data_IF_888575082685
#
_entry.id   IF_888575082685
#
_cell.length_a   1.000
_cell.length_b   1.000
_cell.length_c   1.000
_cell.angle_alpha   90.00
_cell.angle_beta   90.00
_cell.angle_gamma   90.00
#
_symmetry.space_group_name_H-M   'P 1'
#
loop_
_entity.id
_entity.type
_entity.pdbx_description
1 polymer ?
#
# COMPACT_ATOMS: atom_id res chain seq x y z
N UNK A 1 -25.00 10.63 -1.08
CA UNK A 1 -23.57 9.39 -0.31
C UNK A 1 -22.57 9.84 -1.04
N UNK A 2 -21.34 9.90 -0.57
CA UNK A 2 -20.36 10.15 -1.56
C UNK A 2 -19.40 9.06 -2.01
N UNK A 3 -18.76 9.17 -2.77
CA UNK A 3 -18.20 7.82 -4.05
C UNK A 3 -17.24 7.11 -2.62
N UNK A 4 -16.73 7.74 -2.13
CA UNK A 4 -15.80 6.83 -0.83
C UNK A 4 -16.49 5.81 -0.58
N UNK A 5 -18.14 6.02 0.42
CA UNK A 5 -18.72 5.02 1.01
C UNK A 5 -19.29 4.54 -0.06
N UNK A 6 -19.03 3.94 -1.22
CA UNK A 6 -19.00 2.48 -2.05
C UNK A 6 -18.10 1.90 -2.34
N UNK A 7 -16.76 2.36 -1.87
CA UNK A 7 -15.80 1.41 -2.07
C UNK A 7 -16.25 0.22 -1.00
N UNK A 8 -15.96 -1.23 -1.86
CA UNK A 8 -15.93 -2.36 -0.55
C UNK A 8 -14.93 -2.54 -0.70
N UNK A 9 -14.12 -2.95 0.24
CA UNK A 9 -12.73 -2.86 0.61
C UNK A 9 -12.45 -4.59 1.18
N UNK A 10 -11.41 -5.30 0.31
CA UNK A 10 -11.50 -6.81 1.24
C UNK A 10 -9.83 -7.00 1.34
N UNK A 11 -9.47 -7.91 1.78
CA UNK A 11 -7.94 -8.59 1.72
C UNK A 11 -7.98 -9.78 1.88
N UNK A 12 -7.06 -10.51 0.66
CA UNK A 12 -6.73 -11.63 0.45
C UNK A 12 -5.24 -12.09 0.57
N UNK A 13 -4.57 -12.99 1.08
CA UNK A 13 -3.54 -13.61 0.54
C UNK A 13 -3.34 -13.82 -0.75
N UNK A 14 -1.72 -14.12 -1.38
CA UNK A 14 -2.05 -14.04 -2.51
C UNK A 14 -2.45 -15.19 -3.27
N UNK A 15 -2.25 -16.29 -2.82
CA UNK A 15 -3.25 -17.93 -3.25
C UNK A 15 -4.48 -17.51 -3.50
N UNK A 16 -5.31 -16.50 -2.47
CA UNK A 16 -6.69 -16.68 -2.42
C UNK A 16 -7.13 -15.59 -3.42
N UNK A 17 -5.84 -15.14 -4.34
CA UNK A 17 -6.29 -13.95 -5.44
C UNK A 17 -6.74 -14.71 -6.67
N UNK A 18 -8.03 -14.54 -7.07
CA UNK A 18 -8.35 -14.38 -8.84
C UNK A 18 -7.17 -14.40 -9.56
N UNK A 19 -7.67 -14.48 -10.89
CA UNK A 19 -6.80 -14.18 -11.77
C UNK A 19 -7.00 -12.61 -12.34
N UNK A 20 -7.97 -12.24 -11.99
CA UNK A 20 -8.59 -11.05 -12.62
C UNK A 20 -8.43 -9.73 -11.49
N UNK A 21 -8.44 -10.45 -9.87
CA UNK A 21 -8.02 -9.76 -8.86
C UNK A 21 -6.21 -9.30 -8.86
N UNK A 22 -5.81 -10.36 -9.11
CA UNK A 22 -4.20 -10.09 -9.37
C UNK A 22 -4.15 -9.29 -10.32
N UNK A 23 -4.65 -9.43 -11.77
CA UNK A 23 -4.05 -8.77 -13.08
C UNK A 23 -4.43 -7.15 -12.18
N UNK A 24 -5.79 -6.76 -11.63
CA UNK A 24 -6.01 -5.63 -11.39
C UNK A 24 -5.09 -4.97 -10.69
N UNK A 25 -4.74 -5.34 -9.50
CA UNK A 25 -3.49 -5.28 -8.73
C UNK A 25 -2.52 -4.59 -9.30
N UNK A 26 -1.90 -6.07 -10.20
CA UNK A 26 -0.69 -5.29 -10.70
C UNK A 26 -0.73 -4.11 -11.75
N UNK A 27 -2.16 -4.55 -12.58
CA UNK A 27 -1.94 -3.12 -13.30
C UNK A 27 -2.11 -1.79 -12.87
N UNK A 28 -3.12 -1.44 -11.44
CA UNK A 28 -3.05 -0.08 -11.10
C UNK A 28 -1.75 -0.22 -10.71
N UNK A 29 -0.76 -0.67 -10.06
CA UNK A 29 0.42 -0.60 -9.45
C UNK A 29 1.20 -0.01 -10.97
N UNK A 30 1.30 -0.82 -11.60
CA UNK A 30 2.03 0.04 -13.10
C UNK A 30 1.40 0.98 -13.54
N UNK A 31 0.35 1.17 -13.47
CA UNK A 31 -0.35 2.61 -14.01
C UNK A 31 0.65 4.20 -13.32
N UNK A 32 0.46 3.50 -12.33
CA UNK A 32 1.06 4.48 -11.12
C UNK A 32 2.70 4.63 -10.85
N UNK A 33 3.39 3.92 -10.71
CA UNK A 33 4.52 3.36 -10.51
C UNK A 33 5.43 3.68 -11.32
N UNK A 34 5.05 3.14 -12.46
CA UNK A 34 6.09 3.05 -13.70
C UNK A 34 5.45 4.15 -14.39
N UNK A 35 4.13 4.36 -14.92
CA UNK A 35 3.78 5.19 -15.75
C UNK A 35 3.77 6.71 -15.79
N UNK A 36 2.97 6.63 -14.38
CA UNK A 36 2.67 8.07 -14.00
C UNK A 36 3.49 9.06 -13.23
N UNK A 37 4.26 7.76 -12.52
CA UNK A 37 5.75 8.44 -12.36
C UNK A 37 7.17 8.90 -13.00
N UNK A 38 6.95 7.99 -13.96
CA UNK A 38 7.29 7.97 -14.93
C UNK A 38 8.75 6.95 -14.53
N UNK A 39 9.15 6.08 -14.02
CA UNK A 39 9.90 5.41 -13.07
C UNK A 39 10.21 4.42 -14.40
N UNK A 40 11.01 3.82 -14.69
CA UNK A 40 10.96 2.63 -15.13
C UNK A 40 12.07 1.61 -14.33
N UNK A 41 11.41 0.72 -13.94
CA UNK A 41 12.12 -0.26 -12.94
C UNK A 41 10.71 -1.72 -12.87
N UNK A 42 11.57 -2.44 -12.53
CA UNK A 42 10.40 -3.83 -12.33
C UNK A 42 9.80 -3.73 -11.30
N UNK A 43 8.19 -3.64 -11.27
CA UNK A 43 7.62 -3.36 -10.02
C UNK A 43 7.25 -5.02 -9.35
N UNK A 44 7.26 -5.59 -10.29
CA UNK A 44 7.02 -7.08 -9.60
C UNK A 44 8.66 -7.53 -9.27
N UNK A 45 8.33 -7.86 -7.68
CA UNK A 45 9.91 -7.96 -6.98
C UNK A 45 9.87 -9.53 -6.21
N UNK A 46 8.72 -10.38 -6.86
CA UNK A 46 8.76 -11.17 -6.50
C UNK A 46 8.41 -12.17 -4.63
N UNK A 47 8.09 -10.49 -4.16
CA UNK A 47 7.24 -10.59 -2.70
C UNK A 47 5.95 -10.66 -2.46
N UNK A 48 5.35 -10.79 -3.82
CA UNK A 48 3.74 -10.14 -3.47
C UNK A 48 3.27 -11.50 -3.36
N UNK A 49 3.94 -12.43 -3.71
CA UNK A 49 3.31 -14.07 -3.68
C UNK A 49 3.26 -14.37 -1.85
N UNK A 50 4.03 -13.84 -1.14
CA UNK A 50 3.98 -13.97 0.41
C UNK A 50 3.51 -12.69 1.78
N UNK A 51 2.67 -12.25 0.83
CA UNK A 51 1.85 -11.07 1.24
C UNK A 51 0.81 -11.04 1.11
N UNK A 52 -0.24 -10.46 1.51
CA UNK A 52 -1.74 -10.39 1.45
C UNK A 52 -1.70 -8.98 1.26
N UNK A 53 -2.76 -8.91 -0.06
CA UNK A 53 -3.06 -7.88 -0.74
C UNK A 53 -4.69 -7.44 -0.13
N UNK A 54 -4.29 -5.74 0.16
CA UNK A 54 -5.83 -5.04 0.20
C UNK A 54 -6.32 -4.62 -1.43
N UNK A 55 -7.51 -4.70 -1.49
CA UNK A 55 -8.46 -4.08 -2.36
C UNK A 55 -9.45 -3.46 -2.23
N UNK A 56 -9.66 -2.70 -2.85
CA UNK A 56 -10.32 -1.05 -2.91
C UNK A 56 -11.02 -1.08 -4.25
N UNK A 57 -12.55 -1.98 -3.93
CA UNK A 57 -13.71 -2.10 -5.48
C UNK A 57 -14.91 -0.74 -5.27
N UNK A 58 -14.68 0.18 -6.24
CA UNK A 58 -15.91 0.57 -6.70
C UNK A 58 -16.47 -0.24 -8.06
N UNK A 59 -17.47 -0.53 -7.50
CA UNK A 59 -18.06 -1.52 -8.45
C UNK A 59 -16.83 -2.32 -9.05
N UNK A 60 -16.89 -2.54 -10.51
CA UNK A 60 -16.16 -3.50 -11.02
C UNK A 60 -14.74 -2.94 -11.32
N UNK A 61 -14.12 -1.62 -10.61
CA UNK A 61 -12.98 -0.85 -10.89
C UNK A 61 -12.34 -1.01 -9.87
N UNK A 62 -10.62 -1.57 -9.85
CA UNK A 62 -10.03 -1.73 -8.59
C UNK A 62 -9.36 0.24 -8.51
N UNK A 63 -9.83 0.73 -7.19
CA UNK A 63 -9.23 1.65 -7.04
C UNK A 63 -8.47 1.95 -6.13
N UNK A 64 -7.55 1.18 -5.43
CA UNK A 64 -6.89 1.32 -4.29
C UNK A 64 -6.36 -0.20 -4.11
N UNK A 65 -4.98 -0.29 -3.47
CA UNK A 65 -5.03 -1.45 -3.24
C UNK A 65 -3.20 -1.26 -2.33
N UNK A 66 -2.95 -2.08 -1.42
CA UNK A 66 -1.23 -2.22 -1.03
C UNK A 66 -1.13 -3.70 -0.51
N UNK A 67 0.05 -3.73 -0.23
CA UNK A 67 0.48 -4.95 -0.08
C UNK A 67 0.99 -5.11 1.14
N UNK A 68 0.60 -6.21 2.58
CA UNK A 68 0.66 -6.32 3.54
C UNK A 68 1.75 -7.26 3.84
N UNK A 69 2.88 -7.77 4.78
CA UNK A 69 3.82 -8.41 5.02
C UNK A 69 3.83 -8.22 6.82
N UNK A 70 3.87 -10.07 7.21
CA UNK A 70 4.08 -9.81 8.45
C UNK A 70 5.22 -9.52 9.16
N UNK A 71 5.91 -9.72 10.54
CA UNK A 71 6.91 -9.29 11.12
C UNK A 71 7.99 -10.15 10.30
N UNK A 72 9.13 -9.54 10.03
CA UNK A 72 10.16 -10.41 9.15
C UNK A 72 10.55 -10.82 7.94
N UNK A 73 9.45 -10.54 7.38
CA UNK A 73 9.04 -10.85 5.88
C UNK A 73 9.71 -9.59 4.57
N UNK A 74 9.45 -8.38 5.16
CA UNK A 74 9.68 -7.37 4.44
C UNK A 74 11.20 -6.38 4.98
N UNK A 75 10.79 -6.41 6.70
CA UNK A 75 11.40 -5.80 7.33
C UNK A 75 11.97 -6.61 9.00
N UNK A 76 12.83 -6.73 9.66
CA UNK A 76 13.22 -7.52 10.38
C UNK A 76 13.02 -6.45 11.64
N UNK A 77 11.82 -7.69 12.53
CA UNK A 77 10.99 -6.81 13.50
C UNK A 77 10.00 -6.34 13.68
N UNK A 78 9.25 -6.12 12.17
CA UNK A 78 8.10 -5.21 11.76
C UNK A 78 6.99 -5.89 10.96
N UNK A 79 6.14 -5.61 11.24
CA UNK A 79 5.51 -5.47 10.26
C UNK A 79 5.64 -4.56 9.01
N UNK A 80 4.61 -4.80 7.72
CA UNK A 80 5.09 -3.56 7.03
C UNK A 80 3.60 -3.49 5.92
N UNK A 81 3.49 -2.41 5.62
CA UNK A 81 2.22 -2.36 4.69
C UNK A 81 3.36 -1.57 3.37
N UNK A 82 2.66 -1.76 2.24
CA UNK A 82 3.87 -1.75 0.62
C UNK A 82 3.09 -1.18 -0.59
N UNK A 83 3.43 -0.49 -1.34
CA UNK A 83 2.89 -0.51 -2.65
C UNK A 83 1.70 -0.07 -2.62
N UNK A 84 1.35 1.15 -1.66
CA UNK A 84 0.39 2.08 -1.50
C UNK A 84 0.09 2.55 -2.63
N UNK A 85 -1.30 2.22 -3.49
CA UNK A 85 -1.50 3.34 -4.68
C UNK A 85 -3.13 3.50 -4.48
N UNK A 86 -3.25 4.57 -4.84
CA UNK A 86 -5.06 4.88 -5.69
C UNK A 86 -4.74 4.92 -7.02
N UNK A 87 -5.99 4.44 -7.17
CA UNK A 87 -6.48 5.36 -8.80
C UNK A 87 -6.23 6.52 -9.60
N UNK A 88 -5.32 7.13 -10.04
CA UNK A 88 -4.90 8.57 -10.45
C UNK A 88 -6.57 9.16 -10.62
N UNK A 89 -7.69 8.73 -11.19
CA UNK A 89 -8.61 9.37 -11.68
C UNK A 89 -10.01 9.63 -10.55
N UNK A 90 -9.40 9.00 -9.04
CA UNK A 90 -10.42 8.78 -8.16
C UNK A 90 -9.30 9.63 -6.89
N UNK A 91 -8.70 10.64 -6.95
CA UNK A 91 -7.69 11.55 -6.32
C UNK A 91 -8.88 12.41 -5.56
N UNK A 92 -8.34 12.75 -4.70
CA UNK A 92 -9.03 14.06 -4.51
C UNK A 92 -10.06 14.02 -3.19
N UNK A 93 -10.49 12.37 -2.92
CA UNK A 93 -11.77 12.28 -2.23
C UNK A 93 -11.19 11.64 -0.49
N UNK A 94 -10.23 11.23 -0.42
CA UNK A 94 -9.57 10.91 0.42
C UNK A 94 -9.46 9.18 0.45
N UNK A 95 -9.46 8.57 -0.74
CA UNK A 95 -9.16 7.17 -0.82
C UNK A 95 -7.33 6.99 -0.08
N UNK A 96 -6.42 7.30 -0.44
CA UNK A 96 -5.58 7.27 0.56
C UNK A 96 -5.48 7.29 2.05
N UNK A 97 -6.41 7.91 2.81
CA UNK A 97 -6.51 7.64 3.89
C UNK A 97 -7.23 6.83 4.22
N UNK A 98 -8.49 6.52 3.59
CA UNK A 98 -9.36 5.17 3.88
C UNK A 98 -8.22 3.76 3.50
N UNK A 99 -7.82 3.87 2.54
CA UNK A 99 -7.12 3.07 2.00
C UNK A 99 -5.83 2.25 3.30
N UNK A 100 -5.14 3.49 3.73
CA UNK A 100 -4.06 3.15 4.96
C UNK A 100 -4.65 2.98 6.35
N UNK A 101 -5.97 3.34 6.51
CA UNK A 101 -6.83 3.22 7.72
C UNK A 101 -7.18 1.81 7.75
N UNK A 102 -7.36 1.46 6.61
CA UNK A 102 -8.05 0.03 6.37
C UNK A 102 -6.86 -0.56 6.44
N UNK A 103 -5.80 -0.91 5.74
CA UNK A 103 -4.56 -1.70 5.64
C UNK A 103 -3.97 -2.04 7.00
N UNK A 104 -4.11 -0.58 7.48
CA UNK A 104 -3.66 -1.06 9.31
C UNK A 104 -3.86 -1.72 10.26
N UNK A 105 -5.59 -1.89 10.12
CA UNK A 105 -6.50 -2.04 10.81
C UNK A 105 -6.18 -4.04 10.25
N UNK A 106 -6.14 -3.93 8.92
CA UNK A 106 -6.12 -5.84 8.51
C UNK A 106 -4.60 -6.56 9.01
N UNK A 107 -3.26 -5.29 9.06
CA UNK A 107 -2.35 -5.63 9.62
C UNK A 107 -2.86 -6.38 11.30
N UNK A 108 -3.32 -5.50 12.09
CA UNK A 108 -3.44 -5.88 13.38
C UNK A 108 -4.23 -7.17 13.49
N UNK A 109 -5.36 -7.28 12.73
CA UNK A 109 -6.20 -8.40 12.57
C UNK A 109 -5.55 -10.01 12.38
N UNK A 110 -4.65 -10.10 11.17
CA UNK A 110 -4.15 -10.71 10.69
C UNK A 110 -2.81 -11.87 11.15
N UNK A 111 -2.03 -10.13 11.85
CA UNK A 111 -0.35 -10.25 12.37
C UNK A 111 -0.94 -10.05 14.15
N UNK A 112 -1.92 -9.46 14.56
CA UNK A 112 -2.01 -8.89 16.27
C UNK A 112 -1.10 -7.88 16.23
N UNK A 113 -1.33 -7.02 17.12
CA UNK A 113 -0.61 -5.63 17.51
C UNK A 113 0.85 -5.88 17.33
N UNK A 114 1.21 -4.79 16.69
CA UNK A 114 3.02 -4.50 16.71
C UNK A 114 3.06 -3.35 15.96
N UNK A 115 4.37 -2.92 15.84
CA UNK A 115 4.82 -1.51 15.36
C UNK A 115 4.72 -2.12 13.61
N UNK A 116 4.63 -1.07 12.73
CA UNK A 116 4.60 -0.96 11.28
C UNK A 116 5.53 -0.39 10.89
N UNK A 117 6.63 -1.12 9.81
CA UNK A 117 7.42 0.08 9.36
C UNK A 117 7.35 -0.02 7.85
N UNK A 118 7.48 1.57 6.96
CA UNK A 118 6.91 1.82 5.93
C UNK A 118 8.26 2.10 5.42
N UNK A 119 8.58 2.20 3.93
CA UNK A 119 9.41 2.79 2.91
C UNK A 119 8.28 4.04 2.36
N UNK A 120 8.67 5.22 2.57
CA UNK A 120 6.98 6.11 2.32
C UNK A 120 8.64 7.19 1.09
N UNK A 121 7.27 7.53 0.11
CA UNK A 121 8.28 8.47 -0.56
C UNK A 121 8.31 10.10 0.59
N UNK A 122 8.99 10.62 0.01
CA UNK A 122 9.61 11.47 0.80
C UNK A 122 8.15 12.97 0.71
N UNK A 123 7.69 12.89 -0.23
CA UNK A 123 6.75 13.62 -0.68
C UNK A 123 5.56 13.80 0.68
N UNK A 124 5.27 12.32 0.71
CA UNK A 124 4.25 12.05 1.29
C UNK A 124 4.38 11.85 2.60
N UNK A 125 5.48 12.26 3.34
CA UNK A 125 5.93 12.25 4.82
C UNK A 125 4.62 13.00 5.85
N UNK A 126 4.07 14.42 5.69
CA UNK A 126 3.25 14.70 6.13
C UNK A 126 1.78 13.30 5.98
N UNK A 127 1.68 13.13 5.00
CA UNK A 127 0.18 12.09 5.10
C UNK A 127 0.81 11.37 5.65
N UNK A 128 1.30 10.26 6.01
CA UNK A 128 2.11 9.43 6.76
C UNK A 128 2.24 10.00 8.42
N UNK A 129 2.86 11.03 8.86
CA UNK A 129 2.64 11.37 10.24
C UNK A 129 1.13 11.67 10.72
N UNK A 130 0.23 12.02 9.85
CA UNK A 130 -1.11 12.25 10.11
C UNK A 130 -2.12 11.03 10.82
N UNK A 131 -1.39 9.82 9.93
CA UNK A 131 -2.03 8.11 9.92
C UNK A 131 -1.22 7.99 11.79
N UNK A 132 -0.02 8.22 12.31
CA UNK A 132 0.75 7.80 12.86
C UNK A 132 1.81 7.34 12.77
N UNK A 133 2.72 7.69 11.63
CA UNK A 133 3.80 6.97 10.92
C UNK A 133 4.95 8.32 11.44
N UNK A 134 6.37 7.71 11.80
CA UNK A 134 7.25 8.76 12.79
C UNK A 134 8.45 8.50 11.94
N UNK A 135 9.22 9.58 11.95
CA UNK A 135 10.71 9.13 10.62
C UNK A 135 11.51 8.15 12.08
N UNK A 136 12.07 6.97 11.09
CA UNK A 136 12.91 7.01 11.57
C UNK A 136 14.84 6.36 11.18
N UNK A 137 14.87 7.04 10.50
CA UNK A 137 15.78 7.00 9.68
C UNK A 137 16.12 8.35 8.60
N UNK A 138 17.18 8.24 7.92
CA UNK A 138 17.87 9.07 6.83
C UNK A 138 16.96 8.88 5.42
N UNK A 139 16.56 10.01 4.98
CA UNK A 139 16.50 10.12 3.48
C UNK A 139 17.64 8.73 2.48
N UNK A 140 16.92 7.87 1.56
CA UNK A 140 17.29 7.07 0.85
C UNK A 140 16.52 6.99 -0.75
N UNK A 141 17.32 6.47 -1.57
CA UNK A 141 16.62 6.80 -2.51
C UNK A 141 16.49 5.38 -3.00
N UNK A 142 15.25 5.18 -3.82
CA UNK A 142 14.71 3.53 -4.21
C UNK A 142 13.90 3.79 -5.79
N UNK A 143 14.53 3.62 -6.78
CA UNK A 143 14.28 3.54 -8.24
C UNK A 143 14.04 5.32 -8.36
N UNK A 144 15.26 5.89 -7.86
CA UNK A 144 15.00 7.53 -8.23
C UNK A 144 14.11 7.73 -7.85
N UNK A 145 13.77 7.65 -6.64
CA UNK A 145 12.75 8.55 -6.24
C UNK A 145 13.33 8.28 -4.58
N UNK A 146 12.99 10.08 -3.59
CA UNK A 146 13.33 9.91 -2.18
C UNK A 146 12.45 9.56 -1.75
N UNK A 147 13.05 8.73 -0.62
CA UNK A 147 12.28 7.75 0.14
C UNK A 147 12.60 7.68 1.94
N UNK A 148 11.77 8.13 2.48
CA UNK A 148 12.38 8.07 4.01
C UNK A 148 11.65 6.95 4.48
N UNK A 149 12.37 5.99 6.06
CA UNK A 149 11.58 5.09 6.80
C UNK A 149 10.62 5.88 7.53
N UNK A 150 9.62 5.10 7.94
CA UNK A 150 8.62 5.87 9.10
C UNK A 150 8.17 4.76 9.91
N UNK A 151 7.71 4.60 11.19
CA UNK A 151 7.33 3.86 12.05
C UNK A 151 5.94 4.12 12.40
N UNK A 152 5.17 3.17 12.69
CA UNK A 152 4.08 3.47 13.31
C UNK A 152 4.10 2.70 14.81
N UNK A 153 4.07 3.10 15.72
CA UNK A 153 3.94 2.11 16.66
C UNK A 153 2.32 1.12 17.15
#
# INVERSE_FOLDING_TARGET
MSLLNTIKWSTKSFADLTNNELYAILRLRSEVFVVEQNCVFLDMDNNDQKAYHTMGWLGSELVATTRLFNVDQSYQGYQSIGRVVGAPRHRGIGIGKELMNFSIQECEKLFGKGPIKIGAQLYLKKFYSELGFEQSGEIYFEDLIEHIPMIKK
#
